data_IF_297505759490
#
_entry.id   IF_297505759490
#
_cell.length_a   1.000
_cell.length_b   1.000
_cell.length_c   1.000
_cell.angle_alpha   90.00
_cell.angle_beta   90.00
_cell.angle_gamma   90.00
#
_symmetry.space_group_name_H-M   'P 1'
#
loop_
_entity.id
_entity.type
_entity.pdbx_description
1 polymer ?
#
# COMPACT_ATOMS: atom_id res chain seq x y z
N UNK A 1 16.70 -8.98 12.34
CA UNK A 1 16.74 -9.58 11.40
C UNK A 1 15.42 -10.33 10.26
N UNK A 2 15.64 -11.43 10.92
CA UNK A 2 14.15 -12.71 10.38
C UNK A 2 13.05 -11.99 11.09
N UNK A 3 12.92 -11.50 12.42
CA UNK A 3 11.73 -10.85 13.16
C UNK A 3 11.18 -9.28 12.31
N UNK A 4 12.04 -9.02 12.40
CA UNK A 4 11.92 -7.47 11.14
C UNK A 4 11.79 -7.60 9.64
N UNK A 5 11.66 -8.89 9.14
CA UNK A 5 11.17 -9.02 7.60
C UNK A 5 9.94 -9.81 8.02
N UNK A 6 9.46 -10.60 9.08
CA UNK A 6 8.21 -10.38 9.15
C UNK A 6 7.37 -9.89 9.65
N UNK A 7 7.61 -8.66 10.37
CA UNK A 7 7.00 -7.35 10.71
C UNK A 7 6.88 -6.63 9.30
N UNK A 8 7.71 -6.73 7.95
CA UNK A 8 7.85 -6.08 7.07
C UNK A 8 6.45 -6.59 5.96
N UNK A 9 6.57 -8.03 6.16
CA UNK A 9 5.59 -8.57 5.56
C UNK A 9 4.41 -8.82 6.10
N UNK A 10 3.58 -8.42 7.41
CA UNK A 10 2.88 -8.44 8.37
C UNK A 10 2.56 -6.60 7.48
N UNK A 11 2.83 -5.91 7.64
CA UNK A 11 3.31 -4.10 7.42
C UNK A 11 2.16 -4.05 5.87
N UNK A 12 2.96 -4.91 4.79
CA UNK A 12 2.50 -4.83 3.34
C UNK A 12 1.05 -5.71 3.24
N UNK A 13 1.31 -6.84 4.03
CA UNK A 13 -0.48 -7.90 4.14
C UNK A 13 -1.35 -6.56 4.64
N UNK A 14 -1.10 -6.06 5.54
CA UNK A 14 -2.29 -5.05 5.70
C UNK A 14 -2.55 -3.46 4.64
N UNK A 15 -1.07 -3.12 4.42
CA UNK A 15 -1.05 -2.38 3.51
C UNK A 15 -2.00 -2.41 2.10
N UNK A 16 -1.81 -3.88 1.83
CA UNK A 16 -2.76 -4.54 0.61
C UNK A 16 -4.08 -4.76 1.23
N UNK A 17 -4.54 -5.36 2.14
CA UNK A 17 -5.80 -5.29 2.85
C UNK A 17 -6.60 -3.71 2.75
N UNK A 18 -5.75 -2.92 3.45
CA UNK A 18 -6.42 -1.54 3.43
C UNK A 18 -6.61 -0.70 2.02
N UNK A 19 -5.64 -1.00 1.39
CA UNK A 19 -5.96 -0.77 -0.60
C UNK A 19 -7.40 -1.24 -0.76
N UNK A 20 -7.28 -2.48 -0.96
CA UNK A 20 -8.37 -3.49 -1.49
C UNK A 20 -9.43 -3.57 -0.58
N UNK A 21 -9.69 -2.95 0.57
CA UNK A 21 -11.13 -3.43 1.38
C UNK A 21 -11.11 -1.91 2.10
N UNK A 22 -9.98 -1.58 2.94
CA UNK A 22 -10.45 0.00 3.79
C UNK A 22 -10.64 1.36 3.10
N UNK A 23 -10.24 1.56 1.68
CA UNK A 23 -9.92 2.59 0.79
C UNK A 23 -11.23 2.37 0.13
N UNK A 24 -12.03 1.51 -0.47
CA UNK A 24 -13.80 1.52 -0.89
C UNK A 24 -14.74 1.40 0.06
N UNK A 25 -14.48 0.96 1.30
CA UNK A 25 -15.41 0.78 2.25
C UNK A 25 -15.49 2.60 2.94
N UNK A 26 -14.19 2.77 3.11
CA UNK A 26 -14.32 4.20 3.39
C UNK A 26 -15.16 5.14 2.69
N UNK A 27 -14.25 5.56 1.19
CA UNK A 27 -15.26 6.01 0.45
C UNK A 27 -16.46 5.75 0.08
N UNK A 28 -17.01 4.51 0.16
CA UNK A 28 -18.68 4.38 0.02
C UNK A 28 -19.28 5.04 1.75
N UNK A 29 -18.52 4.96 2.91
CA UNK A 29 -18.98 6.07 4.25
C UNK A 29 -19.23 7.12 4.06
N UNK A 30 -18.15 7.98 3.27
CA UNK A 30 -18.12 9.21 2.68
C UNK A 30 -19.63 9.60 1.81
N UNK A 31 -19.22 8.93 0.96
CA UNK A 31 -20.45 8.72 0.17
C UNK A 31 -21.86 9.09 0.65
N UNK A 32 -22.26 7.42 1.52
CA UNK A 32 -23.39 7.58 2.04
C UNK A 32 -23.53 9.41 3.09
N UNK A 33 -22.54 9.42 3.90
CA UNK A 33 -23.16 10.66 4.56
C UNK A 33 -23.05 11.81 3.88
N UNK A 34 -22.48 12.26 2.60
CA UNK A 34 -22.49 13.19 1.92
C UNK A 34 -24.22 12.89 0.98
N UNK A 35 -24.39 12.06 0.85
CA UNK A 35 -25.41 11.54 0.17
C UNK A 35 -27.21 12.20 1.41
N UNK A 36 -26.87 11.38 2.12
CA UNK A 36 -27.69 11.80 3.73
C UNK A 36 -27.60 13.83 3.67
N UNK A 37 -26.75 14.12 3.41
CA UNK A 37 -26.41 15.79 3.68
C UNK A 37 -27.14 16.42 2.28
N UNK A 38 -27.90 15.70 1.65
CA UNK A 38 -28.25 15.92 0.23
C UNK A 38 -27.18 16.83 -0.83
N UNK A 39 -25.69 16.15 -0.76
CA UNK A 39 -25.10 17.64 -1.36
C UNK A 39 -24.96 16.87 -2.78
N UNK A 40 -24.63 17.95 -3.76
CA UNK A 40 -24.95 17.97 -5.10
C UNK A 40 -23.84 16.53 -5.43
N UNK A 41 -23.98 15.93 -6.58
CA UNK A 41 -24.00 14.64 -7.14
C UNK A 41 -22.42 14.98 -7.42
N UNK A 42 -22.14 16.51 -8.25
CA UNK A 42 -20.73 17.12 -8.79
C UNK A 42 -20.30 16.92 -7.59
N UNK A 43 -20.44 17.76 -6.50
CA UNK A 43 -19.14 18.03 -5.41
C UNK A 43 -18.99 16.79 -5.17
N UNK A 44 -19.91 15.95 -4.34
CA UNK A 44 -19.66 14.62 -3.73
C UNK A 44 -18.92 13.72 -4.57
N UNK A 45 -18.87 13.83 -6.42
CA UNK A 45 -17.73 12.76 -6.86
C UNK A 45 -16.43 13.96 -6.49
N UNK A 46 -16.17 15.53 -7.02
CA UNK A 46 -15.16 15.73 -6.46
C UNK A 46 -14.08 15.45 -4.97
N UNK A 47 -15.11 15.42 -3.90
CA UNK A 47 -15.29 15.09 -2.92
C UNK A 47 -14.24 13.83 -3.24
N UNK A 48 -14.86 13.13 -3.42
CA UNK A 48 -14.22 11.78 -3.39
C UNK A 48 -13.24 11.28 -3.95
N UNK A 49 -13.00 11.98 -5.26
CA UNK A 49 -11.72 12.39 -6.16
C UNK A 49 -10.38 12.61 -4.78
N UNK A 50 -10.62 13.78 -4.71
CA UNK A 50 -9.55 14.27 -3.32
C UNK A 50 -9.41 13.28 -2.29
N UNK A 51 -10.57 13.21 -1.80
CA UNK A 51 -10.04 11.66 -0.26
C UNK A 51 -9.36 10.59 -1.17
N UNK A 52 -9.96 10.18 -2.24
CA UNK A 52 -8.99 8.85 -2.57
C UNK A 52 -7.41 9.39 -3.04
N UNK A 53 -7.01 10.50 -3.53
CA UNK A 53 -5.81 11.13 -4.33
C UNK A 53 -5.26 10.98 -2.86
N UNK A 54 -5.61 11.69 -1.38
CA UNK A 54 -4.96 11.99 -0.38
C UNK A 54 -4.79 10.21 0.48
N UNK A 55 -5.66 9.46 0.02
CA UNK A 55 -5.51 8.00 1.00
C UNK A 55 -4.50 7.48 -0.01
N UNK A 56 -4.34 7.70 -0.99
CA UNK A 56 -3.37 6.86 -1.91
C UNK A 56 -2.17 7.33 -1.50
N UNK A 57 -1.73 8.68 -1.56
CA UNK A 57 -0.53 9.28 -1.47
C UNK A 57 -0.20 8.74 0.14
N UNK A 58 -1.31 9.42 1.64
CA UNK A 58 -0.70 8.70 2.32
C UNK A 58 -0.03 7.08 2.70
N UNK A 59 -1.26 6.32 1.94
CA UNK A 59 -0.75 5.20 2.44
C UNK A 59 0.77 4.57 1.57
N UNK A 60 0.69 5.21 0.53
CA UNK A 60 2.43 4.88 -0.48
C UNK A 60 3.43 5.50 0.01
N UNK A 61 3.38 6.99 1.03
CA UNK A 61 4.40 7.49 1.56
C UNK A 61 4.75 6.88 3.08
N UNK A 62 3.53 5.74 3.97
CA UNK A 62 3.36 4.91 4.67
C UNK A 62 4.27 3.88 4.63
N UNK A 63 3.71 3.41 3.70
CA UNK A 63 4.39 1.75 2.97
C UNK A 63 6.22 2.38 2.55
N UNK A 64 6.34 2.82 2.07
CA UNK A 64 7.87 4.00 1.35
C UNK A 64 8.67 3.86 2.86
N UNK A 65 8.09 4.51 3.83
CA UNK A 65 8.64 4.94 5.27
C UNK A 65 9.03 4.11 5.93
N UNK A 66 8.32 2.64 5.82
CA UNK A 66 8.32 1.30 6.32
C UNK A 66 9.62 0.26 5.48
N UNK A 67 9.34 0.89 4.47
CA UNK A 67 9.92 -0.06 3.04
C UNK A 67 11.47 -0.29 3.03
N UNK A 68 12.06 -0.65 4.26
CA UNK A 68 13.68 -0.30 4.56
C UNK A 68 13.86 -1.93 4.89
N UNK A 69 14.46 -2.41 3.94
CA UNK A 69 15.25 -4.13 4.12
C UNK A 69 16.37 -3.87 5.42
N UNK A 70 16.28 -4.85 6.19
CA UNK A 70 16.68 -5.35 7.36
C UNK A 70 18.23 -5.52 7.00
N UNK A 71 18.33 -5.78 5.82
CA UNK A 71 20.23 -6.73 5.04
C UNK A 71 20.83 -5.67 4.80
N UNK A 72 20.37 -5.10 3.97
CA UNK A 72 21.18 -3.85 2.63
C UNK A 72 21.05 -2.13 3.28
N UNK A 73 19.66 -2.27 4.17
CA UNK A 73 19.19 -0.94 4.69
C UNK A 73 18.83 0.19 3.28
N UNK A 74 19.15 -0.81 2.02
CA UNK A 74 17.91 0.10 0.85
C UNK A 74 16.39 -0.13 0.73
N UNK A 75 15.73 0.59 0.13
CA UNK A 75 14.14 0.42 -0.41
C UNK A 75 14.29 -1.24 -0.69
N UNK A 76 13.34 -1.79 0.02
CA UNK A 76 12.85 -3.31 -0.06
C UNK A 76 12.24 -3.15 -1.79
N UNK A 77 11.10 -2.52 -1.78
CA UNK A 77 10.16 -2.81 -3.00
C UNK A 77 10.41 -2.04 -4.03
N UNK A 78 10.96 -0.26 -3.48
CA UNK A 78 11.07 0.89 -4.58
C UNK A 78 11.76 0.53 -6.03
N UNK A 79 11.13 0.48 -7.16
CA UNK A 79 12.05 0.91 -8.38
C UNK A 79 11.12 1.72 -8.64
N UNK A 80 11.98 3.10 -9.76
CA UNK A 80 11.09 4.14 -10.24
C UNK A 80 9.87 4.04 -10.62
N UNK A 81 9.29 4.76 -10.57
CA UNK A 81 7.74 4.74 -11.37
C UNK A 81 7.33 3.65 -12.48
N UNK A 82 6.83 3.22 -12.14
CA UNK A 82 6.39 2.27 -13.33
C UNK A 82 6.39 0.87 -13.52
N UNK A 83 6.38 -0.20 -12.33
CA UNK A 83 6.75 -1.54 -12.09
C UNK A 83 5.14 -2.20 -11.69
N UNK A 84 4.83 -2.75 -12.23
CA UNK A 84 3.51 -3.56 -12.42
C UNK A 84 3.02 -3.56 -10.47
N UNK A 85 2.04 -3.17 -10.09
CA UNK A 85 0.98 -2.92 -9.01
C UNK A 85 1.30 -4.30 -8.46
N UNK A 86 0.92 -5.88 -9.08
CA UNK A 86 1.07 -6.79 -8.98
C UNK A 86 2.64 -7.73 -8.36
N UNK A 87 3.61 -7.57 -8.60
CA UNK A 87 5.05 -7.23 -8.62
C UNK A 87 5.29 -7.22 -6.66
N UNK A 88 4.42 -5.88 -6.58
CA UNK A 88 4.76 -5.40 -4.98
C UNK A 88 3.96 -6.49 -4.27
N UNK A 89 3.35 -7.19 -4.50
CA UNK A 89 1.89 -7.96 -3.80
C UNK A 89 2.90 -9.64 -3.55
N UNK A 90 3.62 -10.03 -4.69
CA UNK A 90 4.01 -10.96 -4.83
C UNK A 90 5.96 -11.01 -4.40
N UNK A 91 6.36 -10.17 -4.98
CA UNK A 91 7.51 -10.04 -4.15
C UNK A 91 8.50 -10.06 -2.88
N UNK A 92 8.44 -11.56 -2.64
CA UNK A 92 9.19 -11.88 -1.68
C UNK A 92 10.58 -11.67 -1.11
N UNK A 93 11.79 -11.55 -1.65
CA UNK A 93 12.94 -11.13 -1.83
C UNK A 93 13.29 -9.73 -1.89
N UNK A 94 14.34 -9.12 -1.31
CA UNK A 94 14.55 -8.02 -1.11
C UNK A 94 15.50 -7.34 -3.00
N UNK A 95 15.25 -6.67 -3.63
CA UNK A 95 15.52 -6.23 -4.90
C UNK A 95 16.90 -6.16 -5.49
N UNK A 96 17.80 -5.57 -4.47
CA UNK A 96 18.82 -4.74 -3.94
C UNK A 96 20.01 -6.26 -3.61
N UNK A 97 19.36 -6.66 -2.47
CA UNK A 97 20.38 -7.91 -1.70
C UNK A 97 19.91 -9.19 -2.50
N UNK A 98 19.01 -9.33 -2.74
CA UNK A 98 18.32 -10.56 -3.14
C UNK A 98 17.78 -11.47 -1.65
N UNK A 99 18.03 -11.06 -0.70
CA UNK A 99 17.37 -11.70 0.59
C UNK A 99 15.82 -11.16 0.88
N UNK A 100 15.14 -12.62 1.62
CA UNK A 100 15.77 -13.88 2.13
C UNK A 100 16.13 -14.56 0.60
N UNK A 101 17.30 -15.29 1.06
CA UNK A 101 17.15 -16.53 0.09
C UNK A 101 16.57 -17.55 0.91
N UNK A 102 15.40 -17.59 0.00
CA UNK A 102 14.66 -19.17 0.00
C UNK A 102 15.77 -20.10 -0.92
N UNK A 103 16.08 -21.14 -0.20
CA UNK A 103 17.10 -22.06 -0.53
C UNK A 103 16.50 -22.19 -2.18
N UNK A 104 17.53 -22.22 -3.08
CA UNK A 104 16.48 -23.20 -4.09
C UNK A 104 16.52 -24.67 -3.54
N UNK A 105 15.10 -25.13 -4.32
CA UNK A 105 14.78 -26.08 -3.23
C UNK A 105 13.68 -25.65 -1.86
N UNK A 106 12.22 -26.04 -1.77
CA UNK A 106 11.51 -26.91 -3.28
C UNK A 106 10.39 -26.82 -3.58
#
# INVERSE_FOLDING_TARGET
MYQEYKKLLKIRKYFVLFTLFGNPFFLFCIFQLLTYFNVNISVTTLVLIIVALLLMLFSSFFFLSKDICPWCKESFFTEGFGTDGISLVFRKNCKTCGMPKKSKHS
#
